data_IF_663305561596
#
_entry.id   IF_663305561596
#
_cell.length_a   1.000
_cell.length_b   1.000
_cell.length_c   1.000
_cell.angle_alpha   90.00
_cell.angle_beta   90.00
_cell.angle_gamma   90.00
#
_symmetry.space_group_name_H-M   'P 1'
#
loop_
_entity.id
_entity.type
_entity.pdbx_description
1 polymer ?
#
# COMPACT_ATOMS: atom_id res chain seq x y z
N UNK A 1 -3.04 21.59 65.81
CA UNK A 1 -3.81 22.09 64.28
C UNK A 1 -2.99 22.21 62.96
N UNK A 2 -2.30 23.73 63.43
CA UNK A 2 -1.37 24.70 62.35
C UNK A 2 -0.31 23.44 61.31
N UNK A 3 0.12 23.05 62.32
CA UNK A 3 1.61 21.78 61.72
C UNK A 3 0.60 20.85 61.33
N UNK A 4 -0.48 20.14 61.54
CA UNK A 4 -1.02 18.91 60.80
C UNK A 4 -2.04 19.41 59.36
N UNK A 5 -2.13 20.53 59.77
CA UNK A 5 -3.09 21.34 58.01
C UNK A 5 -1.76 21.32 57.26
N UNK A 6 -0.69 21.97 57.64
CA UNK A 6 0.72 22.04 56.94
C UNK A 6 1.34 20.91 56.01
N UNK A 7 1.69 19.75 56.74
CA UNK A 7 1.58 18.31 56.48
C UNK A 7 0.54 17.92 55.59
N UNK A 8 -0.47 18.05 55.63
CA UNK A 8 -1.37 17.50 55.05
C UNK A 8 -1.81 18.64 53.41
N UNK A 9 -1.45 19.58 54.17
CA UNK A 9 -1.03 20.47 52.43
C UNK A 9 0.01 20.03 51.78
N UNK A 10 0.99 19.32 52.16
CA UNK A 10 2.43 19.26 51.54
C UNK A 10 2.17 17.55 50.60
N UNK A 11 1.42 17.13 51.73
CA UNK A 11 1.35 15.75 51.32
C UNK A 11 0.11 15.50 49.89
N UNK A 12 -0.85 16.26 50.04
CA UNK A 12 -1.94 16.77 48.57
C UNK A 12 -1.06 16.88 47.31
N UNK A 13 -0.09 18.37 47.68
CA UNK A 13 0.67 18.36 46.59
C UNK A 13 1.76 17.72 45.98
N UNK A 14 1.90 16.60 47.04
CA UNK A 14 3.37 15.26 46.37
C UNK A 14 2.40 14.37 45.70
N UNK A 15 0.82 14.51 45.86
CA UNK A 15 0.38 13.13 45.13
C UNK A 15 -0.06 13.71 43.48
N UNK A 16 -0.24 14.98 43.46
CA UNK A 16 -0.45 15.88 42.19
C UNK A 16 0.61 15.57 41.16
N UNK A 17 2.06 15.56 41.82
CA UNK A 17 3.30 15.35 40.87
C UNK A 17 3.28 13.69 40.41
N UNK A 18 2.87 12.68 40.30
CA UNK A 18 2.78 11.98 39.56
C UNK A 18 2.46 11.66 38.78
N UNK A 19 2.89 12.30 37.60
CA UNK A 19 2.87 12.07 36.09
C UNK A 19 2.96 10.93 35.64
N UNK A 20 1.73 9.90 35.33
CA UNK A 20 2.36 8.91 34.55
C UNK A 20 3.08 9.44 33.23
N UNK A 21 4.13 9.55 32.83
CA UNK A 21 4.45 9.78 31.84
C UNK A 21 4.66 8.18 31.11
N UNK A 22 3.27 8.55 30.11
CA UNK A 22 2.99 7.53 29.01
C UNK A 22 4.44 7.24 28.18
N UNK A 23 4.86 5.96 28.52
CA UNK A 23 6.50 5.85 28.01
C UNK A 23 5.61 5.38 26.59
N UNK A 24 6.40 5.82 25.79
CA UNK A 24 6.56 5.46 23.85
C UNK A 24 6.78 4.13 23.98
N UNK A 25 6.23 3.50 23.32
CA UNK A 25 6.63 1.89 22.74
C UNK A 25 5.88 1.63 21.04
N UNK A 26 6.93 0.06 21.03
CA UNK A 26 6.48 -0.06 19.85
C UNK A 26 4.93 -0.82 19.79
N UNK A 27 4.41 -0.63 18.55
CA UNK A 27 2.51 -0.94 18.51
C UNK A 27 3.04 -1.99 16.96
N UNK A 28 2.53 -2.88 17.02
CA UNK A 28 3.02 -3.77 15.79
C UNK A 28 1.35 -4.71 15.11
N UNK A 29 1.35 -4.31 13.82
CA UNK A 29 -0.01 -5.00 13.25
C UNK A 29 0.25 -6.10 12.46
N UNK A 30 0.14 -6.72 12.02
CA UNK A 30 0.11 -7.87 11.07
C UNK A 30 -0.83 -8.59 10.56
N UNK A 31 -1.10 -9.03 9.44
CA UNK A 31 -2.22 -9.37 8.28
C UNK A 31 -1.31 -9.94 7.15
N UNK A 32 -2.76 -10.55 6.40
CA UNK A 32 -2.65 -10.45 5.24
C UNK A 32 -3.69 -9.83 4.21
N UNK A 33 -2.79 -9.25 3.05
CA UNK A 33 -3.51 -8.38 1.93
C UNK A 33 -2.83 -8.74 0.78
N UNK A 34 -4.08 -8.40 -0.52
CA UNK A 34 -3.17 -8.53 -1.85
C UNK A 34 -2.22 -9.82 -2.82
N UNK A 35 -3.11 -10.95 -1.72
CA UNK A 35 -2.40 -12.28 -1.93
C UNK A 35 -0.47 -12.42 -1.34
N UNK A 36 -0.43 -11.66 -0.37
CA UNK A 36 0.25 -11.73 0.46
C UNK A 36 0.38 -10.98 2.01
N UNK A 37 1.68 -11.06 2.46
CA UNK A 37 1.55 -10.50 4.21
C UNK A 37 2.03 -8.77 4.47
N UNK A 38 1.27 -8.51 5.32
CA UNK A 38 1.67 -7.31 5.58
C UNK A 38 1.88 -6.96 6.75
N UNK A 39 2.84 -5.81 7.63
CA UNK A 39 3.44 -5.59 8.52
C UNK A 39 3.60 -4.09 8.84
N UNK A 40 3.20 -3.36 9.63
CA UNK A 40 3.16 -2.17 10.58
C UNK A 40 3.80 -2.29 11.71
N UNK A 41 4.61 -1.40 11.97
CA UNK A 41 5.09 -1.02 13.26
C UNK A 41 5.35 0.37 13.10
N UNK A 42 4.98 1.09 14.06
CA UNK A 42 4.91 2.43 14.45
C UNK A 42 5.04 2.72 15.82
N UNK A 43 5.31 3.92 16.17
CA UNK A 43 5.72 4.27 17.60
C UNK A 43 4.66 5.28 18.36
N UNK A 44 4.02 5.18 19.28
CA UNK A 44 3.45 5.69 19.97
C UNK A 44 3.02 5.38 21.40
N UNK A 45 2.52 6.55 22.42
CA UNK A 45 2.04 6.51 24.01
C UNK A 45 0.82 5.38 24.09
N UNK A 46 0.27 4.97 23.08
CA UNK A 46 -0.72 4.03 23.05
C UNK A 46 -1.40 3.48 21.56
N UNK A 47 -2.10 2.48 21.76
CA UNK A 47 -2.78 2.02 20.49
C UNK A 47 -3.14 3.02 19.76
N UNK A 48 -3.10 3.52 18.50
CA UNK A 48 -4.36 4.61 18.08
C UNK A 48 -4.73 4.12 16.96
N UNK A 49 -4.05 2.51 16.60
CA UNK A 49 -4.84 2.60 15.13
C UNK A 49 -4.68 0.87 15.57
N UNK A 50 -5.75 -0.17 15.46
CA UNK A 50 -6.38 -1.67 15.65
C UNK A 50 -6.27 -2.26 14.08
N UNK A 51 -5.90 -3.39 14.00
CA UNK A 51 -5.81 -4.34 13.12
C UNK A 51 -7.19 -4.00 12.39
N UNK A 52 -8.18 -4.16 12.46
CA UNK A 52 -9.45 -4.57 12.02
C UNK A 52 -9.62 -2.90 10.95
N UNK A 53 -9.45 -2.24 11.28
CA UNK A 53 -8.89 -0.47 10.87
C UNK A 53 -8.19 -0.72 9.82
N UNK A 54 -7.05 -1.41 9.98
CA UNK A 54 -6.22 -1.59 8.47
C UNK A 54 -6.55 -2.69 7.44
N UNK A 55 -7.05 -3.88 7.79
CA UNK A 55 -7.65 -4.92 7.16
C UNK A 55 -8.96 -4.13 6.55
N UNK A 56 -9.54 -3.42 7.13
CA UNK A 56 -10.80 -2.64 6.29
C UNK A 56 -10.21 -1.31 5.43
N UNK A 57 -9.16 -0.71 5.72
CA UNK A 57 -8.85 -0.19 4.91
C UNK A 57 -7.92 -0.79 3.29
N UNK A 58 -6.81 -2.00 3.60
CA UNK A 58 -6.90 -2.69 2.77
C UNK A 58 -7.91 -3.43 1.50
N UNK A 59 -9.07 -4.01 2.04
CA UNK A 59 -9.79 -4.47 1.38
C UNK A 59 -10.66 -3.41 0.76
N UNK A 60 -10.86 -2.15 1.37
CA UNK A 60 -11.88 -1.37 0.26
C UNK A 60 -10.74 -0.84 -1.20
N UNK A 61 -9.62 -1.10 -0.70
CA UNK A 61 -8.61 -0.58 -1.75
C UNK A 61 -8.31 -1.78 -2.99
N UNK A 62 -8.90 -3.09 -1.89
CA UNK A 62 -8.80 -3.96 -3.18
C UNK A 62 -10.07 -4.08 -3.90
N UNK A 63 -11.45 -3.94 -3.28
CA UNK A 63 -12.26 -3.58 -3.67
C UNK A 63 -12.28 -2.47 -4.70
N UNK A 64 -11.37 -1.59 -4.96
CA UNK A 64 -11.27 -0.82 -6.19
C UNK A 64 -10.19 -1.22 -7.18
N UNK A 65 -8.98 -1.99 -6.53
CA UNK A 65 -8.28 -2.00 -7.97
C UNK A 65 -7.74 -3.65 -7.87
N UNK A 66 -8.16 -4.24 -7.43
CA UNK A 66 -7.87 -5.77 -7.27
C UNK A 66 -8.69 -6.46 -8.86
N UNK A 67 -7.89 -6.66 -9.66
CA UNK A 67 -8.06 -7.84 -10.99
C UNK A 67 -8.36 -9.21 -10.53
N UNK A 68 -7.74 -9.03 -9.08
CA UNK A 68 -8.17 -10.80 -9.04
C UNK A 68 -9.53 -10.99 -8.24
N UNK A 69 -10.35 -9.78 -7.89
CA UNK A 69 -11.71 -9.91 -7.45
C UNK A 69 -12.65 -9.66 -8.33
N UNK A 70 -13.38 -10.19 -8.40
CA UNK A 70 -14.70 -9.95 -9.45
C UNK A 70 -15.58 -8.87 -9.38
N UNK A 71 -15.74 -8.86 -8.01
CA UNK A 71 -16.89 -7.62 -7.22
C UNK A 71 -15.94 -6.20 -7.48
N UNK A 72 -14.54 -6.44 -7.71
CA UNK A 72 -13.93 -5.06 -7.63
C UNK A 72 -14.18 -4.00 -8.61
N UNK A 73 -13.85 -2.65 -8.67
CA UNK A 73 -14.19 -1.79 -9.27
C UNK A 73 -13.53 -1.92 -11.01
N UNK A 74 -12.32 -2.28 -10.94
CA UNK A 74 -11.19 -2.71 -11.79
C UNK A 74 -12.00 -3.47 -12.61
N UNK A 75 -12.27 -4.39 -12.06
CA UNK A 75 -12.50 -6.48 -12.74
C UNK A 75 -14.57 -5.92 -13.12
N UNK A 76 -15.10 -5.72 -13.18
CA UNK A 76 -16.09 -4.37 -13.78
C UNK A 76 -16.08 -3.85 -15.13
N UNK A 77 -15.03 -2.74 -14.73
CA UNK A 77 -14.46 -2.29 -16.03
C UNK A 77 -14.46 -2.72 -16.42
N UNK A 78 -13.26 -3.79 -16.77
CA UNK A 78 -12.58 -4.82 -17.28
C UNK A 78 -13.61 -5.51 -18.26
N UNK A 79 -14.72 -6.08 -17.42
CA UNK A 79 -15.70 -7.21 -17.85
C UNK A 79 -16.77 -5.89 -18.98
N UNK A 80 -16.35 -4.88 -18.50
CA UNK A 80 -17.32 -4.00 -19.99
C UNK A 80 -18.15 -3.23 -19.29
N UNK A 81 -18.78 -2.93 -17.58
CA UNK A 81 -19.45 -2.84 -17.21
C UNK A 81 -19.05 -0.84 -17.39
N UNK A 82 -19.25 -0.05 -18.12
CA UNK A 82 -19.09 1.59 -18.61
C UNK A 82 -19.99 2.31 -17.31
N UNK A 83 -20.73 1.79 -16.43
CA UNK A 83 -21.32 2.57 -15.48
C UNK A 83 -20.86 2.41 -14.43
N UNK A 84 -19.85 1.98 -13.51
CA UNK A 84 -19.16 1.59 -12.74
C UNK A 84 -18.48 3.22 -12.44
N UNK A 85 -18.81 4.04 -11.45
CA UNK A 85 -18.14 5.60 -10.77
C UNK A 85 -17.12 4.52 -9.86
N UNK A 86 -16.12 5.50 -10.33
CA UNK A 86 -14.53 4.73 -9.65
C UNK A 86 -14.33 5.64 -8.39
N UNK A 87 -13.85 5.25 -7.59
CA UNK A 87 -13.78 6.19 -6.17
C UNK A 87 -12.17 7.05 -6.11
N UNK A 88 -11.48 7.49 -5.26
CA UNK A 88 -10.29 8.15 -5.14
C UNK A 88 -9.28 7.05 -5.10
N UNK A 89 -9.33 5.60 -4.92
CA UNK A 89 -8.04 4.96 -4.73
C UNK A 89 -7.73 5.18 -6.37
N UNK A 90 -9.11 4.50 -7.29
CA UNK A 90 -9.22 4.44 -8.62
C UNK A 90 -8.98 5.70 -9.42
N UNK A 91 -8.49 6.62 -8.65
CA UNK A 91 -8.68 7.77 -9.58
C UNK A 91 -7.49 8.58 -9.43
N UNK A 92 -6.86 8.51 -8.42
CA UNK A 92 -5.20 8.60 -7.92
C UNK A 92 -4.38 8.21 -8.15
N UNK A 93 -4.26 6.01 -8.65
CA UNK A 93 -4.05 5.33 -9.87
C UNK A 93 -4.06 5.69 -10.56
N UNK A 94 -5.11 5.50 -11.53
CA UNK A 94 -5.45 5.92 -12.70
C UNK A 94 -4.45 7.79 -13.21
N UNK A 95 -4.36 8.45 -12.38
CA UNK A 95 -3.63 9.76 -12.67
C UNK A 95 -1.98 9.51 -12.51
N UNK A 96 -1.44 8.88 -11.39
CA UNK A 96 -0.35 8.17 -11.59
C UNK A 96 0.23 7.43 -12.54
N UNK A 97 -0.49 6.69 -12.92
CA UNK A 97 -0.13 5.84 -13.92
C UNK A 97 -0.16 6.93 -15.47
N UNK A 98 -1.09 7.70 -15.45
CA UNK A 98 -0.63 8.65 -16.51
C UNK A 98 0.14 9.06 -16.70
N UNK A 99 1.11 9.82 -15.36
CA UNK A 99 2.12 10.50 -15.04
C UNK A 99 3.39 9.29 -15.57
N UNK A 100 3.22 8.43 -14.55
CA UNK A 100 4.93 7.41 -15.10
C UNK A 100 4.65 6.86 -16.52
N UNK A 101 3.37 6.98 -17.40
CA UNK A 101 3.14 6.20 -18.53
C UNK A 101 4.07 7.46 -19.97
N UNK A 102 3.47 8.82 -19.40
CA UNK A 102 4.26 10.02 -20.06
C UNK A 102 6.00 10.19 -20.00
N UNK A 103 6.13 10.51 -18.40
CA UNK A 103 7.68 9.60 -18.25
C UNK A 103 8.29 8.71 -18.88
N UNK A 104 7.68 7.86 -18.89
CA UNK A 104 8.70 6.54 -19.29
C UNK A 104 8.31 6.60 -21.03
N UNK A 105 7.81 7.37 -21.41
CA UNK A 105 7.24 7.58 -22.89
C UNK A 105 7.00 5.68 -23.30
N UNK A 106 5.75 5.65 -22.37
CA UNK A 106 4.98 4.38 -22.55
C UNK A 106 5.24 3.29 -22.08
N UNK A 107 6.66 3.09 -21.75
CA UNK A 107 7.39 1.69 -21.09
C UNK A 107 6.56 1.33 -20.11
N UNK A 108 6.23 1.97 -19.28
CA UNK A 108 4.97 1.68 -18.03
C UNK A 108 3.67 2.02 -18.63
N UNK A 109 3.06 0.99 -19.13
CA UNK A 109 1.31 1.33 -19.48
C UNK A 109 0.15 -0.16 -18.61
N UNK A 110 -0.22 0.30 -18.26
CA UNK A 110 -1.09 -0.37 -17.19
C UNK A 110 -2.44 -1.15 -18.20
N UNK A 111 -2.43 -0.33 -19.42
CA UNK A 111 -3.28 -1.51 -20.61
C UNK A 111 -2.72 -2.50 -21.00
N UNK A 112 -1.69 -3.17 -20.53
CA UNK A 112 -0.88 -4.10 -20.77
C UNK A 112 -1.86 -5.74 -20.59
N UNK A 113 -2.63 -5.63 -19.87
CA UNK A 113 -3.21 -6.45 -18.79
C UNK A 113 -3.93 -7.96 -19.85
N UNK A 114 -4.59 -7.17 -21.31
CA UNK A 114 -4.54 -8.15 -21.87
C UNK A 114 -3.09 -9.31 -22.46
N UNK A 115 -1.96 -8.58 -22.50
CA UNK A 115 -0.93 -9.41 -22.71
C UNK A 115 -0.67 -10.37 -21.41
N UNK A 116 -0.87 -9.66 -20.43
CA UNK A 116 -0.83 -10.29 -18.89
C UNK A 116 -1.48 -11.78 -18.70
N UNK A 117 -2.59 -11.63 -19.18
CA UNK A 117 -3.29 -12.53 -19.19
C UNK A 117 -3.00 -13.72 -19.75
N UNK A 118 -2.61 -13.12 -21.46
CA UNK A 118 -2.35 -14.08 -22.32
C UNK A 118 -0.98 -15.01 -21.96
N UNK A 119 0.01 -14.43 -21.26
CA UNK A 119 1.20 -15.16 -21.00
C UNK A 119 0.55 -15.46 -19.27
N UNK A 120 -0.22 -15.41 -18.95
CA UNK A 120 -1.57 -16.68 -17.59
C UNK A 120 -0.62 -15.71 -16.44
N UNK A 121 0.04 -15.08 -16.56
CA UNK A 121 0.32 -13.96 -15.01
C UNK A 121 -1.06 -13.35 -14.28
N UNK A 122 -2.05 -12.99 -15.39
CA UNK A 122 -3.36 -12.36 -14.62
C UNK A 122 -4.55 -13.78 -14.42
N UNK A 123 -5.57 -12.84 -13.97
CA UNK A 123 -6.74 -14.12 -13.18
C UNK A 123 -6.42 -15.63 -13.66
N UNK A 124 -6.83 -15.51 -15.14
CA UNK A 124 -7.01 -17.11 -15.43
C UNK A 124 -5.79 -17.91 -15.55
N UNK A 125 -4.56 -17.46 -15.32
CA UNK A 125 -3.41 -18.50 -15.08
C UNK A 125 -2.98 -19.82 -16.07
N UNK A 126 -3.70 -19.28 -17.31
CA UNK A 126 -3.29 -20.24 -18.74
C UNK A 126 -2.33 -19.65 -19.22
N UNK A 127 -1.16 -19.75 -18.94
CA UNK A 127 0.16 -19.49 -19.38
C UNK A 127 0.11 -20.38 -20.96
N UNK A 128 0.43 -19.59 -21.94
CA UNK A 128 0.61 -19.97 -22.92
C UNK A 128 1.69 -19.27 -23.69
N UNK A 129 2.53 -20.20 -24.58
CA UNK A 129 3.03 -19.96 -25.57
C UNK A 129 3.00 -18.98 -27.12
N UNK A 130 2.69 -17.68 -27.24
CA UNK A 130 2.82 -16.56 -27.60
C UNK A 130 3.06 -16.68 -29.02
N UNK A 131 2.48 -16.99 -29.97
CA UNK A 131 3.11 -16.38 -31.57
C UNK A 131 3.07 -15.22 -31.98
N UNK A 132 4.47 -14.64 -32.65
CA UNK A 132 4.18 -13.20 -32.55
C UNK A 132 3.16 -12.67 -33.58
N UNK A 133 2.32 -13.33 -34.17
CA UNK A 133 0.98 -12.60 -35.19
C UNK A 133 0.11 -12.60 -33.79
N UNK A 134 0.27 -13.36 -32.84
CA UNK A 134 -0.90 -13.27 -31.78
C UNK A 134 -0.57 -11.64 -31.01
N UNK A 135 0.37 -11.83 -30.89
CA UNK A 135 1.05 -10.51 -29.93
C UNK A 135 0.91 -9.04 -30.50
N UNK A 136 1.29 -9.57 -31.52
CA UNK A 136 1.05 -8.18 -32.37
C UNK A 136 -0.82 -7.85 -32.32
N UNK A 137 -1.84 -9.04 -32.67
CA UNK A 137 -3.17 -8.79 -32.40
C UNK A 137 -3.49 -8.17 -31.15
N UNK A 138 -2.80 -8.67 -30.32
CA UNK A 138 -3.38 -8.21 -28.55
C UNK A 138 -3.13 -6.75 -28.50
N UNK A 139 -1.26 -5.79 -28.80
CA UNK A 139 -0.99 -4.97 -28.81
C UNK A 139 -1.55 -3.86 -29.52
N UNK A 140 -2.65 -4.28 -30.65
CA UNK A 140 -3.69 -3.10 -30.98
C UNK A 140 -4.46 -2.37 -29.73
N UNK A 141 -4.66 -3.48 -28.85
CA UNK A 141 -5.94 -3.11 -27.45
C UNK A 141 -5.11 -2.17 -26.33
N UNK A 142 -3.51 -2.40 -26.28
CA UNK A 142 -2.77 -1.63 -25.50
C UNK A 142 -2.41 -0.22 -26.51
N UNK A 143 -2.48 0.80 -24.80
CA UNK A 143 -2.31 1.78 -25.59
C UNK A 143 -3.33 3.01 -24.13
N UNK A 144 -2.63 3.29 -23.25
CA UNK A 144 -2.68 4.62 -22.58
C UNK A 144 -4.05 5.51 -22.99
N UNK A 145 -3.54 6.09 -24.42
CA UNK A 145 -4.67 6.68 -24.89
C UNK A 145 -5.72 6.26 -25.51
N UNK A 146 -5.75 4.84 -25.21
CA UNK A 146 -7.44 4.15 -25.26
C UNK A 146 -8.15 3.85 -24.92
N UNK A 147 -7.57 4.43 -23.48
CA UNK A 147 -8.78 4.88 -21.87
C UNK A 147 -8.75 6.16 -21.21
N UNK A 148 -10.17 6.33 -20.58
CA UNK A 148 -10.05 7.70 -19.98
C UNK A 148 -11.19 7.91 -19.06
N UNK A 149 -10.56 8.47 -18.18
CA UNK A 149 -11.55 8.95 -16.84
C UNK A 149 -12.48 10.18 -17.55
N UNK A 150 -13.06 10.03 -17.09
CA UNK A 150 -14.69 10.82 -17.40
C UNK A 150 -14.82 12.32 -16.09
N UNK A 151 -15.46 13.07 -16.59
CA UNK A 151 -15.48 13.75 -15.78
C UNK A 151 -16.90 13.58 -14.52
N UNK A 152 -17.36 12.59 -14.82
CA UNK A 152 -18.57 11.53 -13.72
C UNK A 152 -17.69 10.59 -13.17
N UNK A 153 -16.32 10.56 -13.20
CA UNK A 153 -15.98 9.61 -12.45
C UNK A 153 -16.22 7.60 -13.16
N UNK A 154 -15.92 7.90 -14.82
CA UNK A 154 -16.47 6.54 -15.01
C UNK A 154 -15.22 6.54 -16.25
N UNK A 155 -14.96 5.18 -16.51
CA UNK A 155 -13.89 4.95 -17.38
C UNK A 155 -14.84 4.72 -18.68
N UNK A 156 -13.99 5.17 -20.02
CA UNK A 156 -14.88 5.08 -21.41
C UNK A 156 -13.08 4.13 -21.14
N UNK A 157 -13.66 3.35 -22.54
CA UNK A 157 -12.30 1.98 -23.43
C UNK A 157 -12.78 2.62 -24.68
N UNK A 158 -12.09 2.73 -25.63
CA UNK A 158 -11.95 3.07 -27.00
C UNK A 158 -12.11 1.36 -27.86
N UNK A 159 -11.56 0.47 -27.12
CA UNK A 159 -11.92 -1.15 -27.79
C UNK A 159 -12.00 -1.82 -26.06
N UNK A 160 -13.25 -2.74 -26.18
CA UNK A 160 -13.76 -3.49 -25.07
C UNK A 160 -12.53 -4.71 -24.62
N UNK A 161 -11.82 -4.66 -25.40
CA UNK A 161 -10.89 -5.73 -25.39
C UNK A 161 -9.84 -4.89 -24.10
N UNK A 162 -9.63 -3.83 -24.41
CA UNK A 162 -8.52 -3.37 -23.69
C UNK A 162 -8.70 -3.61 -22.46
N UNK A 163 -7.59 -3.87 -21.75
CA UNK A 163 -7.58 -4.79 -20.46
C UNK A 163 -7.01 -3.66 -18.95
N UNK A 164 -7.25 -3.18 -18.44
CA UNK A 164 -6.71 -2.21 -17.34
C UNK A 164 -5.88 -3.15 -16.12
N UNK A 165 -4.96 -3.03 -15.94
CA UNK A 165 -4.44 -3.59 -14.67
C UNK A 165 -2.96 -2.83 -14.24
N UNK A 166 -3.40 -2.41 -13.01
CA UNK A 166 -2.48 -1.48 -11.85
C UNK A 166 -1.64 -2.58 -10.84
N UNK A 167 -1.87 -3.69 -11.44
CA UNK A 167 -0.87 -4.18 -10.10
C UNK A 167 0.73 -3.89 -10.18
N UNK A 168 1.42 -3.35 -10.81
CA UNK A 168 2.92 -2.56 -11.22
C UNK A 168 2.87 -1.77 -10.16
N UNK A 169 1.86 -0.83 -9.80
CA UNK A 169 1.79 0.55 -8.87
C UNK A 169 0.95 0.24 -7.75
N UNK A 170 0.07 -0.52 -7.79
CA UNK A 170 -1.17 -0.19 -6.62
C UNK A 170 -0.26 -0.86 -5.22
N UNK A 171 0.14 -2.06 -5.48
CA UNK A 171 1.55 -2.49 -4.31
C UNK A 171 2.42 -1.32 -3.75
N UNK A 172 2.63 -0.29 -4.21
CA UNK A 172 3.44 0.85 -3.74
C UNK A 172 2.58 1.46 -3.21
N UNK A 173 1.66 1.76 -4.05
CA UNK A 173 0.50 2.61 -3.72
C UNK A 173 -0.59 2.26 -2.28
N UNK A 174 -0.41 1.53 -2.06
CA UNK A 174 -1.34 0.84 -0.96
C UNK A 174 -0.47 1.30 0.18
N UNK A 175 0.95 0.70 0.21
CA UNK A 175 1.25 1.20 1.34
C UNK A 175 1.33 2.97 1.70
N UNK A 176 1.24 3.75 0.38
CA UNK A 176 1.49 5.07 0.64
C UNK A 176 -0.18 5.40 1.29
N UNK A 177 -1.17 4.85 1.52
CA UNK A 177 -2.68 4.40 1.59
C UNK A 177 -2.74 4.95 2.77
N UNK A 178 -2.15 3.26 2.99
CA UNK A 178 -1.67 3.01 4.90
C UNK A 178 -0.85 3.89 5.79
N UNK A 179 0.48 4.41 5.11
CA UNK A 179 1.05 5.64 5.51
C UNK A 179 0.28 6.49 5.92
N UNK A 180 -0.93 7.32 4.65
CA UNK A 180 -1.46 8.49 5.06
C UNK A 180 -2.04 8.48 6.13
N UNK A 181 -3.24 7.13 6.05
CA UNK A 181 -3.96 6.58 7.34
C UNK A 181 -3.20 6.99 8.42
N UNK A 182 -1.79 6.28 8.56
CA UNK A 182 -1.37 6.24 10.10
C UNK A 182 -1.12 7.87 10.10
N UNK A 183 -0.47 8.84 9.42
CA UNK A 183 -0.33 10.63 9.83
C UNK A 183 -1.77 11.17 10.37
N UNK A 184 -2.81 10.74 9.38
CA UNK A 184 -4.00 11.04 9.90
C UNK A 184 -4.31 10.63 11.40
N UNK A 185 -3.69 10.03 12.00
CA UNK A 185 -4.02 9.26 13.80
C UNK A 185 -2.92 9.61 14.63
N UNK A 186 -2.20 11.02 13.81
CA UNK A 186 -0.96 11.21 14.34
C UNK A 186 -0.16 10.70 14.61
N UNK A 187 0.55 10.08 14.15
CA UNK A 187 1.54 8.80 13.96
C UNK A 187 2.79 9.33 12.85
N UNK A 188 3.60 9.67 13.43
CA UNK A 188 4.96 10.26 13.10
C UNK A 188 6.39 9.42 12.47
N UNK A 189 6.27 7.99 13.56
CA UNK A 189 7.34 7.34 12.96
C UNK A 189 6.36 5.63 12.87
N UNK A 190 6.51 5.27 11.91
CA UNK A 190 6.58 4.50 11.20
C UNK A 190 7.21 3.29 10.21
N UNK A 191 7.38 1.97 10.44
CA UNK A 191 7.47 1.48 9.08
C UNK A 191 6.49 0.58 8.30
N UNK A 192 5.92 0.72 7.13
CA UNK A 192 4.71 -0.31 6.83
C UNK A 192 5.37 -1.04 5.52
N UNK A 193 5.08 -2.14 5.79
CA UNK A 193 5.44 -3.07 4.55
C UNK A 193 3.98 -4.25 3.82
N UNK A 194 4.07 -4.09 2.71
CA UNK A 194 3.13 -4.77 2.37
C UNK A 194 3.64 -5.41 1.06
N UNK A 195 3.47 -7.18 1.40
CA UNK A 195 4.13 -7.68 0.08
C UNK A 195 5.45 -7.47 -0.32
N UNK A 196 6.65 -6.98 0.41
CA UNK A 196 7.85 -6.70 -0.05
C UNK A 196 7.91 -4.89 -0.39
N UNK A 197 6.90 -4.04 -0.89
CA UNK A 197 7.03 -2.78 -1.20
C UNK A 197 6.62 -2.04 0.34
N UNK A 198 7.65 -1.32 0.69
CA UNK A 198 7.39 -0.98 2.03
C UNK A 198 7.99 0.86 2.13
N UNK A 199 7.60 1.85 3.14
CA UNK A 199 7.98 2.97 3.36
C UNK A 199 7.98 3.38 4.89
N UNK A 200 9.20 3.94 4.87
CA UNK A 200 10.03 4.41 6.80
C UNK A 200 9.24 5.92 7.02
N UNK A 201 8.33 6.13 7.28
CA UNK A 201 7.71 7.35 8.13
C UNK A 201 8.71 7.57 9.16
N UNK A 202 9.50 8.96 9.11
CA UNK A 202 9.98 9.41 10.51
C UNK A 202 11.31 8.63 10.80
N UNK A 203 11.73 8.33 12.10
CA UNK A 203 12.43 7.25 12.82
C UNK A 203 12.30 6.11 13.75
N UNK A 204 13.25 5.73 13.91
CA UNK A 204 12.88 4.89 15.08
C UNK A 204 13.82 5.48 16.17
N UNK A 205 12.65 6.28 17.25
CA UNK A 205 12.87 7.22 17.99
C UNK A 205 13.06 6.76 19.37
N UNK A 206 12.51 5.43 19.37
CA UNK A 206 13.16 4.36 20.39
C UNK A 206 14.34 4.19 20.67
N UNK A 207 15.41 3.68 19.40
CA UNK A 207 16.31 3.27 19.61
C UNK A 207 17.27 4.59 18.91
N UNK A 208 16.81 5.86 18.84
CA UNK A 208 17.42 7.09 18.37
C UNK A 208 17.90 6.72 16.87
N UNK A 209 17.13 6.13 16.12
CA UNK A 209 18.03 5.51 14.78
C UNK A 209 17.25 6.19 13.57
N UNK A 210 17.57 5.56 12.77
CA UNK A 210 16.53 5.59 10.99
C UNK A 210 16.18 3.95 11.18
N UNK A 211 15.20 3.75 10.57
CA UNK A 211 14.43 2.78 10.39
C UNK A 211 15.53 1.22 9.35
N UNK A 212 15.61 0.63 9.82
CA UNK A 212 16.60 -0.22 9.02
C UNK A 212 15.85 -1.37 8.70
N UNK A 213 16.31 -2.16 7.17
CA UNK A 213 15.69 -3.26 6.26
C UNK A 213 16.95 -3.26 5.93
N UNK A 214 16.17 -4.77 6.17
CA UNK A 214 17.34 -6.05 5.40
C UNK A 214 17.01 -6.36 4.12
N UNK A 215 17.56 -6.72 2.75
CA UNK A 215 17.82 -7.48 2.02
C UNK A 215 18.42 -8.42 2.35
N UNK A 216 16.98 -9.45 1.86
CA UNK A 216 17.44 -10.86 1.63
C UNK A 216 17.93 -11.25 0.34
N UNK A 217 18.83 -12.58 0.85
CA UNK A 217 19.62 -12.99 -0.20
C UNK A 217 18.59 -14.23 -0.83
N UNK A 218 18.62 -13.75 -2.70
CA UNK A 218 18.22 -14.58 -2.94
C UNK A 218 17.95 -15.99 -3.51
N UNK A 219 19.35 -16.61 -3.05
CA UNK A 219 19.98 -17.41 -3.70
C UNK A 219 19.65 -18.72 -2.04
N UNK A 220 19.22 -17.72 -0.81
CA UNK A 220 19.45 -18.15 0.42
C UNK A 220 18.73 -19.55 0.20
N UNK A 221 18.52 -20.72 1.21
CA UNK A 221 17.97 -21.58 1.44
C UNK A 221 16.68 -21.65 2.50
N UNK A 222 15.66 -22.14 2.16
CA UNK A 222 14.24 -21.60 3.17
C UNK A 222 14.61 -21.83 4.34
N UNK A 223 15.05 -22.56 5.06
CA UNK A 223 15.45 -22.15 6.23
C UNK A 223 16.76 -21.45 7.14
N UNK A 224 17.29 -21.15 6.51
CA UNK A 224 19.01 -20.38 6.51
C UNK A 224 18.47 -18.19 5.88
N UNK A 225 17.87 -17.39 6.74
CA UNK A 225 17.66 -16.41 6.80
C UNK A 225 19.28 -15.57 6.54
N UNK A 226 19.64 -15.28 5.28
CA UNK A 226 21.24 -14.23 5.18
C UNK A 226 20.54 -12.83 4.48
N UNK A 227 21.31 -11.86 4.84
CA UNK A 227 21.23 -10.56 4.43
C UNK A 227 22.47 -10.15 3.54
N UNK A 228 22.08 -9.82 2.17
CA UNK A 228 23.22 -8.99 1.35
C UNK A 228 23.47 -7.71 1.53
N UNK A 229 22.20 -7.45 1.92
CA UNK A 229 22.62 -6.03 2.48
C UNK A 229 21.77 -5.43 3.70
N UNK A 230 21.77 -3.79 4.42
CA UNK A 230 21.15 -3.36 5.44
C UNK A 230 21.03 -1.78 4.65
N UNK A 231 20.04 -1.18 4.60
CA UNK A 231 19.46 0.28 4.19
C UNK A 231 18.99 0.98 5.71
N UNK A 232 19.35 1.94 5.47
CA UNK A 232 19.11 2.90 6.35
C UNK A 232 17.69 3.94 5.99
N UNK A 233 16.79 3.86 6.52
CA UNK A 233 15.62 4.68 5.57
C UNK A 233 15.01 5.96 6.69
N UNK A 234 14.33 6.88 6.13
CA UNK A 234 14.11 7.94 6.73
C UNK A 234 13.33 8.63 5.63
N UNK A 235 11.93 8.80 5.87
CA UNK A 235 11.01 9.22 4.91
C UNK A 235 11.21 8.80 3.34
N UNK A 236 11.31 7.51 3.16
CA UNK A 236 11.42 6.68 2.21
C UNK A 236 10.99 5.75 2.02
N UNK A 237 10.50 5.77 0.70
CA UNK A 237 10.16 3.96 0.05
C UNK A 237 10.65 2.69 -0.69
N UNK A 238 10.50 1.89 -0.66
CA UNK A 238 11.67 0.92 -1.14
C UNK A 238 10.63 -0.08 -1.81
N UNK A 239 10.94 -0.65 -2.76
CA UNK A 239 10.98 -1.54 -3.79
C UNK A 239 11.65 -2.74 -3.77
#
# INVERSE_FOLDING_TARGET
MKELKRFCSFLVVAVLLVSCDKTTDFHIIQGEAQGSTYSIKYISTEEKVTKNQIDSLLTAFDLSLSTYRPDSKISKINSGDSTVVVDDFFTETFQLSNQIYKETNGLFDPTIGVLVNAYGFGPNKKHQDLAPKQIDSLLQFVGFDKIALKSNKTISKKYKETFIDFNAIAQGYSVDVVVNYLKSKGIENAIVEIGGELFALGKNTIDNKNWVVGIDDPLQKPEERTLIAKVNLENLGMA
#
